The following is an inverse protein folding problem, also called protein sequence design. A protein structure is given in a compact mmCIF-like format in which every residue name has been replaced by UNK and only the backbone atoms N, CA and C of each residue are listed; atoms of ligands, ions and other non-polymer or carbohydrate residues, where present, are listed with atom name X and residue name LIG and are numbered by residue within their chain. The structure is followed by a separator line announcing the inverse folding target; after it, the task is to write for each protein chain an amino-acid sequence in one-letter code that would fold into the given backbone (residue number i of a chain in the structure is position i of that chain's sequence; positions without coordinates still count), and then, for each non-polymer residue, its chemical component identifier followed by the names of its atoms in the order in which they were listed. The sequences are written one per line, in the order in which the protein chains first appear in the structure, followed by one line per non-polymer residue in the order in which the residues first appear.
data_IF_611120165739
#
_entry.id   IF_611120165739
#
_cell.length_a   1.000
_cell.length_b   1.000
_cell.length_c   1.000
_cell.angle_alpha   90.00
_cell.angle_beta   90.00
_cell.angle_gamma   90.00
#
_symmetry.space_group_name_H-M   'P 1'
#
loop_
_entity.id
_entity.type
_entity.pdbx_description
1 polymer ?
#
# COMPACT_ATOMS: atom_id res chain seq x y z
N UNK A 1 -18.75 -15.53 -14.91
CA UNK A 1 -17.94 -16.51 -14.86
C UNK A 1 -17.60 -16.90 -13.83
N UNK A 2 -18.12 -18.32 -13.32
CA UNK A 2 -17.22 -18.81 -11.93
C UNK A 2 -16.22 -18.78 -11.66
N UNK A 3 -15.50 -17.63 -11.21
CA UNK A 3 -14.16 -17.68 -10.74
C UNK A 3 -14.14 -18.92 -9.51
N UNK A 4 -13.28 -19.79 -9.35
CA UNK A 4 -12.57 -20.47 -8.13
C UNK A 4 -11.67 -19.70 -7.50
N UNK A 5 -12.81 -19.01 -6.19
CA UNK A 5 -11.68 -18.50 -5.28
C UNK A 5 -10.66 -18.98 -4.69
N UNK A 6 -10.37 -20.42 -4.78
CA UNK A 6 -9.09 -21.32 -4.77
C UNK A 6 -7.59 -21.15 -5.45
N UNK A 7 -8.43 -20.61 -6.70
CA UNK A 7 -7.26 -20.54 -8.13
C UNK A 7 -5.86 -20.30 -7.39
N UNK A 8 -4.96 -21.05 -7.37
CA UNK A 8 -3.52 -20.09 -7.60
C UNK A 8 -3.48 -18.86 -7.93
N UNK A 9 -3.51 -18.30 -9.16
CA UNK A 9 -3.74 -17.30 -9.77
C UNK A 9 -4.55 -16.46 -9.65
N UNK A 10 -5.46 -16.84 -8.53
CA UNK A 10 -6.65 -15.80 -8.01
C UNK A 10 -5.91 -14.01 -6.85
N UNK A 11 -4.82 -14.24 -6.42
CA UNK A 11 -4.07 -13.33 -5.95
C UNK A 11 -3.59 -12.39 -6.71
N UNK A 12 -3.02 -12.77 -7.44
CA UNK A 12 -2.19 -12.03 -8.76
C UNK A 12 -3.45 -11.50 -9.96
N UNK A 13 -4.38 -12.08 -9.80
CA UNK A 13 -6.06 -11.19 -10.61
C UNK A 13 -6.42 -9.92 -9.50
N UNK A 14 -6.69 -10.29 -8.39
CA UNK A 14 -6.98 -9.23 -7.65
C UNK A 14 -5.98 -8.01 -7.61
N UNK A 15 -4.65 -8.87 -7.20
CA UNK A 15 -3.86 -7.59 -7.35
C UNK A 15 -3.86 -6.53 -8.64
N UNK A 16 -3.66 -7.06 -9.64
CA UNK A 16 -3.71 -6.30 -10.95
C UNK A 16 -4.84 -6.03 -11.20
N UNK A 17 -6.10 -5.82 -10.68
CA UNK A 17 -7.34 -5.96 -10.78
C UNK A 17 -7.57 -4.31 -10.42
N UNK A 18 -7.08 -4.61 -8.55
CA UNK A 18 -6.82 -3.25 -7.66
C UNK A 18 -6.09 -2.03 -8.39
N UNK A 19 -4.61 -2.62 -9.13
CA UNK A 19 -3.97 -1.48 -9.21
C UNK A 19 -4.75 -1.08 -10.56
N UNK A 20 -5.29 -1.58 -11.43
CA UNK A 20 -6.01 -1.36 -12.75
C UNK A 20 -7.01 -0.10 -12.64
N UNK A 21 -7.87 -0.41 -11.34
CA UNK A 21 -9.01 0.42 -10.41
C UNK A 21 -8.32 1.62 -10.14
N UNK A 22 -7.43 1.89 -9.29
CA UNK A 22 -6.15 2.54 -9.01
C UNK A 22 -6.00 3.43 -10.45
N UNK A 23 -5.37 3.07 -11.06
CA UNK A 23 -5.23 3.74 -12.17
C UNK A 23 -6.08 4.42 -13.35
N UNK A 24 -7.08 3.79 -13.46
CA UNK A 24 -8.80 4.28 -13.60
C UNK A 24 -9.27 5.50 -12.77
N UNK A 25 -9.10 5.35 -11.47
CA UNK A 25 -9.49 6.60 -10.43
C UNK A 25 -8.57 7.90 -10.29
N UNK A 26 -7.01 7.84 -10.93
CA UNK A 26 -6.49 8.73 -11.18
C UNK A 26 -6.13 9.51 -12.62
N UNK A 27 -7.14 8.50 -13.61
CA UNK A 27 -7.06 9.39 -15.03
C UNK A 27 -8.72 9.67 -15.08
N UNK A 28 -9.52 10.06 -13.88
CA UNK A 28 -11.10 10.64 -13.96
C UNK A 28 -11.66 9.75 -14.83
N UNK A 29 -11.68 8.59 -15.29
CA UNK A 29 -12.43 7.52 -15.93
C UNK A 29 -14.05 6.88 -15.04
N UNK A 30 -14.84 7.57 -15.01
CA UNK A 30 -15.98 7.49 -14.60
C UNK A 30 -16.71 5.81 -14.66
N UNK A 31 -15.61 5.28 -15.67
CA UNK A 31 -16.54 3.73 -15.39
C UNK A 31 -16.23 2.36 -14.45
N UNK A 32 -15.28 2.86 -13.58
CA UNK A 32 -14.46 1.82 -12.97
C UNK A 32 -15.59 2.12 -11.55
N UNK A 33 -16.23 3.08 -10.95
CA UNK A 33 -16.77 3.04 -9.66
C UNK A 33 -17.65 1.56 -9.42
N UNK A 34 -18.61 1.50 -10.74
CA UNK A 34 -19.53 0.47 -10.40
C UNK A 34 -18.65 -0.94 -10.07
N UNK A 35 -17.71 -1.05 -10.97
CA UNK A 35 -16.64 -1.90 -10.79
C UNK A 35 -16.09 -2.26 -9.44
N UNK A 36 -15.54 -1.22 -8.98
CA UNK A 36 -14.99 -1.38 -7.69
C UNK A 36 -16.31 -1.85 -6.47
N UNK A 37 -17.08 -0.94 -6.67
CA UNK A 37 -18.85 -1.47 -5.87
C UNK A 37 -18.93 -3.54 -6.32
N UNK A 38 -18.86 -3.60 -7.06
CA UNK A 38 -18.82 -5.30 -7.59
C UNK A 38 -17.56 -6.12 -7.36
N UNK A 39 -16.62 -5.91 -6.86
CA UNK A 39 -15.40 -6.64 -6.40
C UNK A 39 -15.43 -6.78 -4.99
N UNK A 40 -15.75 -5.27 -4.03
CA UNK A 40 -15.92 -5.41 -2.85
C UNK A 40 -17.00 -6.39 -2.56
N UNK A 41 -18.22 -6.25 -3.40
CA UNK A 41 -19.24 -7.01 -2.43
C UNK A 41 -18.78 -8.89 -2.99
N UNK A 42 -18.25 -9.07 -4.04
CA UNK A 42 -17.91 -10.27 -4.06
C UNK A 42 -16.60 -10.78 -3.41
N UNK A 43 -15.62 -9.87 -3.18
CA UNK A 43 -14.87 -10.03 -1.98
C UNK A 43 -15.22 -10.48 -0.65
N UNK A 44 -16.23 -9.37 -0.22
CA UNK A 44 -17.00 -9.30 1.08
C UNK A 44 -17.45 -11.03 1.27
N UNK A 45 -18.42 -11.02 0.50
CA UNK A 45 -19.22 -12.64 0.22
C UNK A 45 -18.58 -13.39 0.28
N UNK A 46 -17.12 -13.86 -0.74
CA UNK A 46 -16.29 -14.94 -0.76
C UNK A 46 -15.44 -14.76 0.94
N UNK A 47 -15.13 -13.93 1.16
CA UNK A 47 -14.74 -13.85 2.76
C UNK A 47 -15.58 -14.60 3.56
N UNK A 48 -17.35 -14.03 3.46
CA UNK A 48 -17.72 -14.50 4.26
C UNK A 48 -18.56 -16.22 4.48
N UNK A 49 -18.38 -16.24 3.56
CA UNK A 49 -19.28 -18.28 2.74
C UNK A 49 -18.08 -19.12 3.80
N UNK A 50 -16.91 -18.69 3.62
CA UNK A 50 -16.08 -19.58 4.50
C UNK A 50 -14.75 -20.59 3.97
N UNK A 51 -15.58 -20.75 2.39
CA UNK A 51 -15.01 -22.15 1.88
C UNK A 51 -13.77 -21.32 0.93
N UNK A 52 -12.98 -20.75 0.97
CA UNK A 52 -12.22 -19.44 0.51
C UNK A 52 -10.71 -19.87 1.39
N UNK A 53 -9.56 -20.89 0.71
CA UNK A 53 -8.79 -21.03 1.48
C UNK A 53 -7.62 -19.81 2.27
N UNK A 54 -7.69 -18.90 1.04
CA UNK A 54 -7.28 -17.57 1.59
C UNK A 54 -7.92 -16.23 1.88
N UNK A 55 -9.11 -16.89 3.07
CA UNK A 55 -9.98 -15.76 3.43
C UNK A 55 -9.35 -14.19 3.50
N UNK A 56 -8.35 -14.57 4.22
CA UNK A 56 -7.59 -13.01 4.73
C UNK A 56 -7.30 -11.98 3.25
N UNK A 57 -7.09 -12.76 2.38
CA UNK A 57 -6.62 -11.77 1.04
C UNK A 57 -7.91 -11.03 1.30
N UNK A 58 -9.08 -12.06 0.75
CA UNK A 58 -10.59 -11.43 0.57
C UNK A 58 -11.05 -10.24 1.63
N UNK A 59 -11.44 -10.84 2.67
CA UNK A 59 -11.25 -9.54 3.90
C UNK A 59 -10.21 -8.57 3.64
N UNK A 60 -9.12 -8.38 2.88
CA UNK A 60 -8.10 -7.55 2.55
C UNK A 60 -9.04 -6.67 1.66
N UNK A 61 -9.25 -7.19 0.70
CA UNK A 61 -9.44 -6.82 -1.13
C UNK A 61 -10.80 -6.40 -0.42
N UNK A 62 -11.27 -6.70 0.38
CA UNK A 62 -12.99 -5.93 0.83
C UNK A 62 -12.59 -4.60 1.51
N UNK A 63 -11.61 -4.98 2.76
CA UNK A 63 -11.65 -3.39 3.45
C UNK A 63 -10.52 -2.19 2.92
N UNK A 64 -9.84 -2.85 1.83
CA UNK A 64 -9.08 -1.52 0.86
C UNK A 64 -9.94 -0.69 -0.03
N UNK A 65 -11.21 -1.54 -0.68
CA UNK A 65 -12.55 -1.36 -1.56
C UNK A 65 -13.07 -0.71 -0.93
N UNK A 66 -13.54 -0.82 0.36
CA UNK A 66 -14.70 -0.16 1.29
C UNK A 66 -13.52 1.36 1.68
N UNK A 67 -12.67 1.21 1.80
CA UNK A 67 -12.03 2.69 2.69
C UNK A 67 -11.89 3.28 1.30
N UNK A 68 -11.64 3.00 -0.05
CA UNK A 68 -11.58 3.76 -1.52
C UNK A 68 -13.25 4.14 -1.68
N UNK A 69 -14.19 3.64 -1.18
CA UNK A 69 -15.68 4.02 -1.16
C UNK A 69 -15.98 5.03 0.11
N UNK A 70 -15.02 5.44 0.92
CA UNK A 70 -14.88 6.70 1.87
C UNK A 70 -15.38 5.99 3.35
N UNK A 71 -15.48 4.78 3.47
CA UNK A 71 -16.27 4.41 4.39
C UNK A 71 -15.04 3.60 5.19
N UNK A 72 -14.05 4.29 6.26
CA UNK A 72 -12.68 3.89 6.63
C UNK A 72 -13.57 2.88 8.03
N UNK A 73 -14.33 3.26 8.71
CA UNK A 73 -15.14 2.52 9.46
C UNK A 73 -15.58 1.04 9.46
N UNK A 74 -16.48 1.03 8.35
CA UNK A 74 -16.41 -0.66 7.56
C UNK A 74 -14.70 -1.33 7.52
N UNK A 75 -14.25 -0.48 7.18
CA UNK A 75 -12.65 -1.10 6.63
C UNK A 75 -12.12 -1.77 7.56
N UNK A 76 -12.09 -0.66 8.47
CA UNK A 76 -11.55 -1.24 9.16
C UNK A 76 -11.91 -2.34 10.48
N UNK A 77 -13.23 -2.82 10.60
CA UNK A 77 -13.59 -3.92 10.94
C UNK A 77 -13.52 -5.11 10.01
N UNK A 78 -13.77 -4.81 8.92
CA UNK A 78 -12.88 -5.85 7.82
C UNK A 78 -12.28 -6.31 7.62
N UNK A 79 -10.96 -5.08 7.99
CA UNK A 79 -9.87 -5.34 7.94
C UNK A 79 -9.03 -6.14 9.97
N UNK A 80 -10.21 -6.13 10.39
CA UNK A 80 -9.80 -6.76 11.96
C UNK A 80 -10.46 -8.44 11.60
N UNK A 81 -11.41 -8.27 10.70
CA UNK A 81 -11.61 -9.95 10.43
C UNK A 81 -10.75 -10.50 9.33
N UNK A 82 -9.84 -10.03 8.59
CA UNK A 82 -8.72 -10.71 7.91
C UNK A 82 -7.34 -10.87 9.38
N UNK A 83 -7.12 -9.76 9.82
CA UNK A 83 -6.27 -10.19 11.08
C UNK A 83 -6.82 -11.20 11.27
N UNK A 84 -7.81 -12.05 11.87
CA UNK A 84 -8.46 -12.93 13.20
C UNK A 84 -8.19 -14.34 12.24
N UNK A 85 -7.83 -14.18 10.62
CA UNK A 85 -7.82 -15.47 10.29
C UNK A 85 -6.50 -15.80 9.51
N UNK A 86 -6.10 -16.98 9.49
CA UNK A 86 -5.55 -17.81 8.96
C UNK A 86 -4.56 -17.12 7.08
N UNK A 87 -3.50 -16.30 7.12
CA UNK A 87 -2.90 -15.73 5.49
C UNK A 87 -1.27 -16.17 5.71
N UNK A 88 -0.79 -16.04 4.84
CA UNK A 88 0.91 -16.21 4.44
C UNK A 88 1.71 -14.97 5.01
N UNK A 89 2.75 -14.87 5.20
CA UNK A 89 3.53 -13.76 5.20
C UNK A 89 2.87 -12.22 4.35
N UNK A 90 3.02 -12.38 3.38
CA UNK A 90 2.55 -11.39 2.60
C UNK A 90 1.24 -10.68 2.81
N UNK A 91 0.41 -11.65 2.75
CA UNK A 91 -0.55 -11.05 2.98
C UNK A 91 -0.89 -10.27 4.73
N UNK A 92 -0.36 -10.91 5.43
CA UNK A 92 -0.37 -10.29 7.01
C UNK A 92 0.40 -9.43 6.85
N UNK A 93 1.76 -8.81 5.98
CA UNK A 93 2.65 -7.61 5.78
C UNK A 93 1.54 -6.86 5.33
N UNK A 94 0.72 -7.07 4.25
CA UNK A 94 -0.28 -6.05 3.61
C UNK A 94 -1.39 -6.07 4.90
N UNK A 95 -1.97 -6.45 5.30
CA UNK A 95 -3.27 -6.13 6.62
C UNK A 95 -2.19 -5.29 7.26
N UNK A 96 -1.11 -5.21 7.82
CA UNK A 96 -0.37 -4.26 8.63
C UNK A 96 -0.37 -3.05 7.67
N UNK A 97 0.12 -2.61 6.91
CA UNK A 97 0.15 -1.84 5.80
C UNK A 97 -1.23 -0.98 5.88
N UNK A 98 -1.72 -1.96 5.45
CA UNK A 98 -3.45 -1.25 5.33
C UNK A 98 -3.84 -0.82 6.95
N UNK A 99 -3.08 -1.24 7.87
CA UNK A 99 -4.15 -1.05 9.65
C UNK A 99 -3.11 0.64 9.51
N UNK A 100 -1.92 0.89 9.31
CA UNK A 100 -1.08 2.01 9.57
C UNK A 100 -2.06 2.84 8.76
N UNK A 101 -2.24 2.91 7.36
CA UNK A 101 -3.16 3.90 6.35
C UNK A 101 -4.19 4.07 7.29
N UNK A 102 -5.09 3.26 7.34
CA UNK A 102 -6.84 3.29 8.23
C UNK A 102 -6.65 4.01 9.41
N UNK A 103 -5.70 3.64 10.51
CA UNK A 103 -5.35 4.34 11.66
C UNK A 103 -4.67 6.11 11.50
N UNK A 104 -4.36 5.91 10.37
CA UNK A 104 -3.71 7.54 9.97
C UNK A 104 -4.64 8.13 9.70
N UNK A 105 -5.73 7.73 8.88
CA UNK A 105 -6.86 8.47 8.93
C UNK A 105 -7.78 9.19 10.03
N UNK A 106 -7.69 8.06 10.52
CA UNK A 106 -8.93 8.02 11.91
C UNK A 106 -8.15 8.43 13.56
N UNK A 107 -7.38 8.09 13.61
CA UNK A 107 -6.84 8.71 15.00
C UNK A 107 -6.71 9.97 15.15
N UNK A 108 -6.55 10.46 16.48
CA UNK A 108 -5.94 11.65 17.08
C UNK A 108 -4.29 11.49 17.34
N UNK A 109 -4.01 12.95 16.36
CA UNK A 109 -2.40 12.82 16.58
C UNK A 109 -1.83 13.16 17.81
N UNK A 110 -1.50 12.20 18.27
CA UNK A 110 -0.79 12.81 20.20
C UNK A 110 0.43 11.83 20.32
N UNK A 111 1.01 12.62 21.06
CA UNK A 111 2.58 12.09 21.04
C UNK A 111 2.24 10.36 21.28
N UNK A 112 2.00 10.27 21.82
CA UNK A 112 1.38 8.15 21.68
C UNK A 112 1.54 7.55 20.67
N UNK A 113 0.44 8.13 20.05
CA UNK A 113 0.22 7.93 18.54
C UNK A 113 1.26 8.07 17.86
N UNK A 114 1.77 9.03 17.51
CA UNK A 114 3.23 9.70 16.98
C UNK A 114 4.10 8.92 17.07
N UNK A 115 4.60 8.83 18.12
CA UNK A 115 5.25 7.20 18.83
C UNK A 115 5.55 6.22 17.71
N UNK A 116 3.72 5.52 18.01
CA UNK A 116 3.39 4.12 17.11
C UNK A 116 4.09 4.40 15.75
N UNK A 117 3.22 5.29 15.26
CA UNK A 117 3.54 5.72 13.66
C UNK A 117 4.54 5.69 13.44
N UNK A 118 5.50 6.27 14.05
CA UNK A 118 6.88 6.46 13.50
C UNK A 118 7.85 5.19 13.39
N UNK A 119 7.11 3.98 14.60
CA UNK A 119 8.16 3.25 14.65
C UNK A 119 7.43 1.88 13.02
N UNK A 120 6.52 1.93 13.24
CA UNK A 120 5.50 1.30 12.29
C UNK A 120 5.89 1.98 10.71
N UNK A 121 6.23 3.18 10.58
CA UNK A 121 6.63 3.98 9.10
C UNK A 121 7.72 3.28 9.05
N UNK A 122 8.54 3.14 9.94
CA UNK A 122 10.35 2.66 9.76
C UNK A 122 10.59 1.33 9.88
N UNK A 123 9.48 0.70 10.42
CA UNK A 123 9.31 -0.83 10.07
C UNK A 123 9.02 -0.83 8.12
N UNK A 124 8.08 -0.03 7.68
CA UNK A 124 8.22 0.05 6.25
C UNK A 124 8.82 0.61 5.75
N UNK A 125 9.61 1.05 6.13
CA UNK A 125 10.82 1.71 5.05
C UNK A 125 12.04 0.84 5.13
N UNK A 126 12.17 0.07 6.30
CA UNK A 126 13.05 -1.01 6.10
C UNK A 126 12.65 -2.61 5.24
N UNK A 127 11.28 -2.56 4.87
CA UNK A 127 10.94 -3.24 4.14
C UNK A 127 10.93 -3.08 3.12
N UNK A 128 11.01 -2.07 2.33
CA UNK A 128 11.45 -1.55 1.30
C UNK A 128 12.73 -1.85 1.09
N UNK A 129 13.59 -1.17 1.99
CA UNK A 129 15.60 -1.74 1.90
C UNK A 129 15.50 -3.03 1.54
N UNK A 130 15.09 -3.65 2.42
CA UNK A 130 15.24 -5.08 2.27
C UNK A 130 15.10 -5.81 0.55
N UNK A 131 13.89 -5.46 0.29
CA UNK A 131 13.41 -5.48 -0.77
C UNK A 131 13.82 -5.53 -2.16
N UNK A 132 14.56 -4.06 -2.19
CA UNK A 132 15.62 -3.67 -3.10
C UNK A 132 16.71 -4.50 -3.61
N UNK A 133 17.57 -4.66 -1.71
CA UNK A 133 18.67 -4.89 -1.99
C UNK A 133 18.90 -6.68 -2.60
N UNK A 134 17.73 -7.24 -2.24
CA UNK A 134 17.89 -8.61 -2.84
C UNK A 134 17.17 -8.48 -4.14
N UNK A 135 16.86 -7.24 -4.78
CA UNK A 135 16.37 -7.05 -6.26
C UNK A 135 17.15 -6.74 -7.03
N UNK A 136 18.56 -5.63 -6.57
CA UNK A 136 19.79 -5.22 -6.95
C UNK A 136 20.45 -6.55 -7.33
N UNK A 137 20.62 -7.09 -6.46
CA UNK A 137 21.33 -8.46 -6.29
C UNK A 137 20.81 -9.66 -7.24
N UNK A 138 19.72 -9.71 -7.12
CA UNK A 138 19.01 -10.62 -8.44
C UNK A 138 19.48 -10.07 -9.97
N UNK A 139 18.99 -8.84 -10.44
CA UNK A 139 18.77 -7.95 -11.53
C UNK A 139 20.66 -8.14 -11.77
N UNK A 140 21.62 -7.56 -10.92
CA UNK A 140 22.86 -7.74 -10.96
C UNK A 140 23.68 -9.19 -11.72
N UNK A 141 22.61 -10.53 -11.22
CA UNK A 141 23.32 -11.64 -11.71
C UNK A 141 22.60 -12.43 -12.84
N UNK A 142 21.41 -11.61 -13.28
CA UNK A 142 20.54 -12.51 -14.35
C UNK A 142 20.58 -11.46 -15.05
N UNK A 143 20.67 -9.61 -15.51
CA UNK A 143 20.39 -9.48 -16.39
C UNK A 143 19.26 -8.12 -16.77
N UNK A 144 18.08 -8.18 -15.30
CA UNK A 144 17.05 -8.62 -15.84
C UNK A 144 16.24 -6.85 -15.22
N UNK A 145 15.46 -6.44 -16.17
CA UNK A 145 14.97 -4.85 -16.12
C UNK A 145 14.18 -4.94 -14.93
N UNK A 146 14.92 -3.78 -13.90
CA UNK A 146 14.48 -3.34 -12.63
C UNK A 146 13.02 -3.11 -12.09
N UNK A 147 12.25 -2.51 -13.54
CA UNK A 147 11.09 -2.34 -13.66
C UNK A 147 9.51 -2.68 -13.12
N UNK A 148 10.23 -4.19 -12.78
CA UNK A 148 9.32 -5.08 -12.86
C UNK A 148 8.93 -5.85 -11.46
N UNK A 149 9.60 -5.68 -10.56
CA UNK A 149 9.51 -6.19 -9.42
C UNK A 149 8.29 -5.32 -8.02
N UNK A 150 7.19 -6.47 -8.39
CA UNK A 150 5.96 -5.60 -7.93
C UNK A 150 5.79 -5.32 -6.55
N UNK A 151 6.37 -6.18 -5.49
CA UNK A 151 6.70 -6.33 -4.11
C UNK A 151 7.02 -4.82 -3.55
N UNK A 152 8.66 -4.54 -4.62
CA UNK A 152 9.15 -3.10 -3.89
C UNK A 152 8.35 -2.20 -4.43
N UNK A 153 7.47 -2.25 -5.71
CA UNK A 153 6.69 -1.10 -6.05
C UNK A 153 5.48 -0.89 -4.95
N UNK A 154 4.77 -2.03 -4.40
CA UNK A 154 3.85 -2.01 -3.42
C UNK A 154 4.00 -1.27 -2.43
N UNK A 155 5.27 -1.60 -1.89
CA UNK A 155 5.54 -1.24 -0.18
C UNK A 155 6.14 0.39 -0.73
N UNK A 156 6.30 0.47 -1.60
CA UNK A 156 7.04 2.64 -1.51
C UNK A 156 5.89 3.05 -1.67
N UNK A 157 4.71 2.66 -2.44
CA UNK A 157 3.43 3.03 -2.94
C UNK A 157 2.91 3.60 -2.15
N UNK A 158 2.41 2.21 -1.11
CA UNK A 158 1.91 2.55 0.14
C UNK A 158 2.65 3.58 1.09
N UNK A 159 3.98 3.51 1.71
CA UNK A 159 4.42 4.40 2.30
C UNK A 159 4.50 5.83 1.41
N UNK A 160 4.39 6.17 0.03
CA UNK A 160 4.02 7.56 0.04
C UNK A 160 2.65 7.91 -0.22
N UNK A 161 1.68 7.06 -0.15
CA UNK A 161 0.07 6.97 -0.02
C UNK A 161 -0.28 7.39 1.26
N UNK A 162 0.46 6.91 2.74
CA UNK A 162 0.45 7.37 3.66
C UNK A 162 0.88 8.28 3.97
N UNK A 163 2.40 8.97 3.71
CA UNK A 163 3.08 9.99 4.16
C UNK A 163 1.96 10.82 3.29
N UNK A 164 1.63 11.29 2.15
CA UNK A 164 1.80 12.30 1.59
C UNK A 164 -0.08 12.39 0.98
N UNK A 165 -0.78 11.93 1.14
CA UNK A 165 -2.58 11.52 0.63
C UNK A 165 -3.14 11.88 2.73
N UNK A 166 -2.28 11.26 3.32
CA UNK A 166 -2.75 11.10 4.98
C UNK A 166 -1.96 12.61 5.99
N UNK A 167 -0.96 11.89 6.17
CA UNK A 167 -0.02 12.35 7.14
C UNK A 167 0.60 13.56 7.05
N UNK A 168 0.61 13.39 6.12
CA UNK A 168 1.43 15.68 5.73
C UNK A 168 0.36 16.18 5.44
N UNK A 169 -0.94 16.17 5.13
CA UNK A 169 -1.56 17.18 4.87
C UNK A 169 -2.43 16.97 6.34
N UNK A 170 -2.65 16.16 7.41
CA UNK A 170 -2.92 16.76 8.50
C UNK A 170 -1.88 17.46 9.70
N UNK A 171 -0.49 17.18 8.74
CA UNK A 171 0.26 18.26 10.06
C UNK A 171 0.06 19.30 9.38
N UNK A 172 -0.28 19.55 7.83
CA UNK A 172 -0.37 21.12 7.42
C UNK A 172 -1.35 21.83 7.90
N UNK A 173 -2.64 21.38 8.49
CA UNK A 173 -3.81 21.48 8.88
C UNK A 173 -3.96 21.78 10.21
N UNK A 174 -2.97 20.88 10.61
CA UNK A 174 -2.33 21.49 12.15
C UNK A 174 -1.25 22.60 12.62
N UNK A 175 -1.19 23.30 11.64
CA UNK A 175 0.04 24.43 11.51
C UNK A 175 1.72 24.09 11.68
N UNK A 176 1.93 22.33 11.50
CA UNK A 176 2.90 21.30 12.06
C UNK A 176 3.89 21.75 10.60
N UNK A 177 3.72 22.41 9.59
CA UNK A 177 4.70 22.71 8.43
C UNK A 177 6.24 21.52 8.72
N UNK A 178 6.96 21.78 9.68
CA UNK A 178 8.64 21.15 9.78
C UNK A 178 8.16 19.54 9.95
N UNK A 179 7.12 19.29 10.93
CA UNK A 179 7.03 17.99 10.70
C UNK A 179 6.51 17.32 9.36
N UNK A 180 5.41 17.70 8.82
CA UNK A 180 4.91 17.16 7.33
C UNK A 180 6.14 17.40 6.30
N UNK A 181 7.24 18.14 6.48
CA UNK A 181 8.41 18.59 5.40
C UNK A 181 8.78 17.57 5.45
N UNK A 182 9.76 16.85 6.77
CA UNK A 182 10.54 15.79 7.41
C UNK A 182 9.91 14.52 7.03
N UNK A 183 8.13 14.42 7.03
CA UNK A 183 7.88 13.40 6.87
C UNK A 183 8.00 13.15 5.51
N UNK A 184 7.79 13.92 4.45
CA UNK A 184 7.25 14.15 3.14
C UNK A 184 8.69 13.84 2.70
N UNK A 185 10.01 14.40 3.51
CA UNK A 185 11.82 14.18 2.56
C UNK A 185 12.03 12.43 3.56
N UNK A 186 11.52 11.79 4.24
CA UNK A 186 11.60 10.37 4.72
C UNK A 186 11.03 9.72 3.42
N UNK A 187 10.18 9.72 2.96
CA UNK A 187 9.25 9.18 1.96
C UNK A 187 10.09 9.25 0.76
N UNK A 188 10.08 10.31 0.32
CA UNK A 188 11.25 10.39 -0.79
C UNK A 188 12.57 10.15 -0.96
N UNK A 189 13.06 10.24 0.03
CA UNK A 189 14.84 10.17 0.63
C UNK A 189 14.86 8.50 0.05
N UNK A 190 13.83 7.41 0.52
CA UNK A 190 14.21 6.16 0.22
C UNK A 190 13.85 5.60 -1.47
N UNK A 191 13.37 6.49 -2.10
CA UNK A 191 13.15 6.64 -3.51
C UNK A 191 14.77 7.17 -4.14
N UNK A 192 15.14 8.25 -3.06
CA UNK A 192 16.51 8.74 -4.05
C UNK A 192 17.48 7.92 -3.50
N UNK A 193 17.85 7.50 -2.19
CA UNK A 193 18.76 6.55 -2.03
C UNK A 193 18.67 5.50 -2.84
N UNK A 194 17.47 5.04 -3.69
CA UNK A 194 17.21 3.50 -3.96
C UNK A 194 18.06 3.73 -5.85
N UNK A 195 17.68 5.12 -5.99
CA UNK A 195 17.95 6.04 -7.92
C UNK A 195 19.44 5.83 -7.60
N UNK A 196 20.43 6.67 -6.37
CA UNK A 196 21.40 7.15 -6.23
C UNK A 196 22.43 6.06 -6.23
N UNK A 197 21.77 4.55 -5.51
CA UNK A 197 22.34 3.82 -5.78
C UNK A 197 22.58 2.81 -6.68
N UNK A 198 21.87 3.10 -8.16
CA UNK A 198 21.23 2.07 -9.09
C UNK A 198 22.22 3.02 -10.25
N UNK A 199 21.63 4.34 -10.76
CA UNK A 199 21.77 5.06 -11.61
C UNK A 199 22.78 6.42 -11.11
N UNK A 200 23.95 6.69 -11.83
CA UNK A 200 24.67 8.07 -11.47
C UNK A 200 23.72 9.32 -11.45
N UNK A 201 24.06 9.86 -10.51
CA UNK A 201 23.64 10.81 -10.48
C UNK A 201 23.18 12.18 -10.77
N UNK A 202 23.06 11.62 -12.04
CA UNK A 202 22.43 12.47 -13.51
C UNK A 202 21.46 13.31 -12.94
N UNK A 203 20.10 12.16 -12.99
CA UNK A 203 18.86 12.42 -13.30
C UNK A 203 18.44 13.17 -12.15
N UNK A 204 18.68 12.98 -11.15
CA UNK A 204 17.99 13.59 -9.27
C UNK A 204 18.51 15.45 -9.29
N UNK A 205 19.74 15.86 -10.03
CA UNK A 205 20.47 16.79 -9.48
C UNK A 205 19.69 17.54 -10.79
N UNK A 206 19.28 17.23 -11.98
CA UNK A 206 18.65 17.92 -13.08
C UNK A 206 17.52 18.63 -12.63
N UNK A 207 16.90 18.36 -11.59
CA UNK A 207 15.71 18.52 -11.31
C UNK A 207 15.04 19.28 -10.01
N UNK A 208 16.30 19.65 -9.24
CA UNK A 208 16.12 20.64 -8.26
C UNK A 208 16.96 21.64 -8.68
N UNK A 209 17.34 21.90 -9.59
CA UNK A 209 18.39 23.03 -10.47
C UNK A 209 17.44 24.03 -11.28
N UNK A 210 16.09 23.68 -11.89
CA UNK A 210 15.72 24.46 -12.44
C UNK A 210 14.16 25.22 -11.56
#
# INVERSE_FOLDING_TARGET
CNCDPNSPQITEILQNRIRAIEDDLHSYKSKSWDEVMRLRDLARKVAQEGKASNRAMWYYTAAYLTDLDGDTQTASNLLSKAEAVQGNDYIKESIMVLRIYLNAKSSIYNAKYEEKLLRQLRWLDNKIKTNIDDRVRKATCEGFDIKYNRSYYYWNDMLRKIVFSVIAPRYIEQGNYTRAIQLANMADNNLLNIVNKQTAVFEVKNRWEE
#
